data_IF_082050742601
#
_entry.id   IF_082050742601
#
_cell.length_a   1.000
_cell.length_b   1.000
_cell.length_c   1.000
_cell.angle_alpha   90.00
_cell.angle_beta   90.00
_cell.angle_gamma   90.00
#
_symmetry.space_group_name_H-M   'P 1'
#
loop_
_entity.id
_entity.type
_entity.pdbx_description
1 polymer ?
#
# COMPACT_ATOMS: atom_id res chain seq x y z
N UNK A 1 -15.23 3.32 -9.49
CA UNK A 1 -13.56 2.80 -9.10
C UNK A 1 -13.25 3.26 -7.63
N UNK A 2 -13.28 4.57 -7.49
CA UNK A 2 -12.43 4.37 -5.60
C UNK A 2 -13.39 4.20 -4.40
N UNK A 3 -14.55 3.12 -4.48
CA UNK A 3 -14.72 2.67 -3.33
C UNK A 3 -14.19 1.04 -3.46
N UNK A 4 -13.99 0.76 -4.73
CA UNK A 4 -13.09 -0.97 -5.00
C UNK A 4 -12.00 -0.76 -4.25
N UNK A 5 -10.99 0.44 -4.47
CA UNK A 5 -9.59 1.05 -3.29
C UNK A 5 -10.13 0.76 -2.29
N UNK A 6 -11.14 1.78 -1.74
CA UNK A 6 -11.01 1.68 -0.02
C UNK A 6 -11.63 -0.07 -0.03
N UNK A 7 -12.44 -0.55 -0.50
CA UNK A 7 -12.88 -1.45 -0.10
C UNK A 7 -11.15 -2.69 0.34
N UNK A 8 -10.36 -2.47 -0.76
CA UNK A 8 -9.03 -3.57 -1.07
C UNK A 8 -8.32 -2.69 0.10
N UNK A 9 -8.19 -1.53 0.34
CA UNK A 9 -7.67 -1.38 1.44
C UNK A 9 -7.65 -1.70 2.98
N UNK A 10 -9.71 -1.51 3.09
CA UNK A 10 -9.53 -1.81 4.42
C UNK A 10 -9.59 -2.84 4.71
N UNK A 11 -9.49 -4.11 3.28
CA UNK A 11 -8.62 -5.36 3.52
C UNK A 11 -7.93 -5.76 4.15
N UNK A 12 -7.14 -5.06 3.55
CA UNK A 12 -5.61 -5.13 3.53
C UNK A 12 -5.44 -4.86 5.00
N UNK A 13 -5.21 -3.77 5.67
CA UNK A 13 -5.65 -3.09 6.83
C UNK A 13 -5.49 -4.25 7.72
N UNK A 14 -7.23 -4.76 7.71
CA UNK A 14 -7.43 -6.07 8.34
C UNK A 14 -6.51 -7.42 8.23
N UNK A 15 -5.59 -7.59 7.17
CA UNK A 15 -5.46 -8.57 6.79
C UNK A 15 -3.68 -8.40 7.83
N UNK A 16 -3.42 -7.54 7.32
CA UNK A 16 -2.09 -6.96 8.18
C UNK A 16 -2.00 -6.71 9.87
N UNK A 17 -3.37 -5.99 10.47
CA UNK A 17 -3.44 -6.51 11.48
C UNK A 17 -3.48 -7.81 11.90
N UNK A 18 -4.07 -8.48 11.26
CA UNK A 18 -4.40 -10.26 11.61
C UNK A 18 -3.01 -10.66 11.76
N UNK A 19 -2.12 -10.50 10.75
CA UNK A 19 -0.96 -10.98 10.92
C UNK A 19 0.52 -10.76 11.93
N UNK A 20 0.17 -9.25 11.90
CA UNK A 20 0.82 -8.63 13.15
C UNK A 20 0.72 -8.31 14.19
N UNK A 21 -0.36 -8.18 14.39
CA UNK A 21 -1.13 -8.29 16.43
C UNK A 21 -1.46 -9.55 16.72
N UNK A 22 -1.54 -10.52 15.93
CA UNK A 22 -1.71 -11.91 16.21
C UNK A 22 -0.80 -12.32 17.62
N UNK A 23 -1.34 -12.83 19.25
CA UNK A 23 -0.77 -13.60 19.38
C UNK A 23 0.05 -14.86 19.00
N UNK A 24 1.29 -14.77 19.00
CA UNK A 24 2.26 -15.64 18.11
C UNK A 24 2.98 -16.99 18.86
N UNK A 25 2.42 -17.06 20.07
CA UNK A 25 2.62 -18.10 21.11
C UNK A 25 1.53 -19.47 21.07
N UNK A 26 0.58 -18.96 20.07
CA UNK A 26 -1.04 -19.66 20.17
C UNK A 26 -0.58 -20.13 18.17
N UNK A 27 0.14 -19.59 17.44
CA UNK A 27 0.03 -19.83 16.06
C UNK A 27 1.46 -20.69 15.92
N UNK A 28 1.99 -21.39 15.11
CA UNK A 28 3.79 -22.01 14.56
C UNK A 28 4.05 -20.69 13.55
N UNK A 29 4.20 -19.29 13.99
CA UNK A 29 4.75 -18.42 13.12
C UNK A 29 5.61 -18.20 12.16
N UNK A 30 6.46 -19.10 12.87
CA UNK A 30 8.46 -18.68 12.48
C UNK A 30 8.20 -20.42 11.47
N UNK A 31 7.04 -21.08 11.62
CA UNK A 31 6.82 -22.45 10.89
C UNK A 31 6.58 -22.07 9.44
N UNK A 32 4.86 -21.27 9.36
CA UNK A 32 4.11 -20.85 8.63
C UNK A 32 4.62 -19.76 7.54
N UNK A 33 5.21 -18.74 8.33
CA UNK A 33 5.50 -17.48 7.50
C UNK A 33 7.11 -17.14 7.81
N UNK A 34 7.76 -17.86 7.02
CA UNK A 34 9.52 -17.66 7.50
C UNK A 34 10.30 -16.37 7.24
N UNK A 35 9.24 -15.22 6.92
CA UNK A 35 9.98 -14.06 6.25
C UNK A 35 9.22 -13.10 6.40
N UNK A 36 9.11 -12.64 7.84
CA UNK A 36 8.20 -11.26 8.50
C UNK A 36 8.61 -10.20 8.06
N UNK A 37 9.77 -10.00 7.27
CA UNK A 37 10.28 -8.77 6.68
C UNK A 37 9.66 -8.72 4.95
N UNK A 38 9.87 -9.78 4.75
CA UNK A 38 8.75 -9.86 3.14
C UNK A 38 7.42 -9.34 3.25
N UNK A 39 6.71 -10.14 4.40
CA UNK A 39 5.40 -9.73 4.52
C UNK A 39 5.04 -8.16 4.97
N UNK A 40 6.44 -7.50 5.59
CA UNK A 40 6.13 -6.13 6.37
C UNK A 40 6.71 -5.32 4.78
N UNK A 41 7.31 -5.70 3.93
CA UNK A 41 7.78 -5.51 2.67
C UNK A 41 6.56 -4.80 1.88
N UNK A 42 6.33 -6.56 1.27
CA UNK A 42 5.02 -6.85 0.35
C UNK A 42 3.41 -6.24 0.66
N UNK A 43 3.26 -6.39 2.20
CA UNK A 43 2.07 -5.54 2.79
C UNK A 43 2.00 -3.98 2.21
N UNK A 44 3.38 -3.54 2.98
CA UNK A 44 3.10 -1.83 2.56
C UNK A 44 3.64 -1.91 1.32
N UNK A 45 4.03 -2.32 0.24
CA UNK A 45 3.79 -2.21 -0.77
C UNK A 45 2.82 -2.36 -1.46
N UNK A 46 1.77 -3.41 -1.33
CA UNK A 46 0.29 -3.34 -1.84
C UNK A 46 -0.23 -2.63 -1.48
N UNK A 47 -0.23 -2.35 -0.10
CA UNK A 47 -1.02 -0.97 0.91
C UNK A 47 -0.72 0.19 0.23
N UNK A 48 0.31 0.99 -0.43
CA UNK A 48 0.59 1.63 -0.98
C UNK A 48 0.19 2.23 -1.92
N UNK A 49 -0.05 0.93 -2.64
CA UNK A 49 -0.28 1.02 -4.18
C UNK A 49 -1.37 0.87 -4.28
N UNK A 50 -2.60 0.62 -3.51
CA UNK A 50 -3.76 0.54 -3.81
C UNK A 50 -4.36 1.86 -2.92
N UNK A 51 -3.78 2.53 -1.98
CA UNK A 51 -4.80 3.52 -1.28
C UNK A 51 -3.85 4.97 -2.46
N UNK A 52 -3.05 4.42 -2.83
CA UNK A 52 -2.79 5.90 -4.19
C UNK A 52 -3.99 5.87 -5.02
N UNK A 53 -4.39 5.09 -5.30
CA UNK A 53 -5.62 5.01 -6.59
C UNK A 53 -6.92 4.94 -5.92
N UNK A 54 -6.74 5.46 -4.46
CA UNK A 54 -8.09 5.81 -4.22
C UNK A 54 -8.34 7.45 -4.17
N UNK A 55 -7.19 7.91 -4.42
CA UNK A 55 -7.17 9.56 -4.93
C UNK A 55 -7.45 9.68 -6.13
N UNK A 56 -7.86 10.77 -6.29
CA UNK A 56 -8.69 11.55 -8.00
C UNK A 56 -8.34 12.81 -7.69
N UNK A 57 -7.13 13.24 -8.04
CA UNK A 57 -6.99 14.82 -8.04
C UNK A 57 -6.48 15.33 -9.00
N UNK A 58 -6.66 16.63 -9.42
CA UNK A 58 -6.25 17.06 -10.71
C UNK A 58 -4.34 17.02 -11.01
N UNK A 59 -3.79 17.26 -9.81
CA UNK A 59 -2.34 16.93 -9.62
C UNK A 59 -2.39 16.01 -8.92
N UNK A 60 -0.70 14.97 -9.94
CA UNK A 60 -0.22 13.66 -9.07
C UNK A 60 0.21 14.00 -7.75
N UNK A 61 0.85 15.24 -7.49
CA UNK A 61 1.70 15.04 -6.36
C UNK A 61 0.67 15.56 -4.84
N UNK A 62 -0.74 15.98 -4.66
CA UNK A 62 -1.28 15.88 -4.11
C UNK A 62 -1.97 14.22 -3.86
N UNK A 63 -2.31 13.10 -4.91
CA UNK A 63 -2.57 11.84 -4.48
C UNK A 63 -1.17 11.36 -3.98
N UNK A 64 0.24 11.94 -4.41
CA UNK A 64 1.01 11.13 -3.44
C UNK A 64 1.33 11.49 -2.24
N UNK A 65 0.88 13.14 -1.82
CA UNK A 65 0.99 13.42 -0.73
C UNK A 65 0.00 12.58 0.20
N UNK A 66 -1.03 12.86 -0.30
CA UNK A 66 -2.44 11.86 0.57
C UNK A 66 -2.40 10.96 0.57
N UNK A 67 -1.49 10.10 0.25
CA UNK A 67 -1.27 8.33 0.50
C UNK A 67 0.39 8.34 1.20
N UNK A 68 1.28 9.29 0.91
CA UNK A 68 2.48 9.37 1.56
C UNK A 68 2.51 9.78 2.79
N UNK A 69 1.71 10.44 3.58
CA UNK A 69 1.16 10.85 4.69
C UNK A 69 0.74 9.85 5.78
N UNK A 70 -0.71 9.17 5.74
CA UNK A 70 -0.94 8.37 6.50
C UNK A 70 -0.36 7.07 6.20
N UNK A 71 0.25 6.44 5.22
CA UNK A 71 1.45 5.46 4.97
C UNK A 71 2.67 5.56 5.66
N UNK A 72 3.58 6.43 5.65
CA UNK A 72 4.28 6.88 6.87
C UNK A 72 3.79 6.88 8.40
N UNK A 73 2.97 7.27 8.88
CA UNK A 73 2.33 6.69 10.48
C UNK A 73 2.05 5.43 10.37
N UNK A 74 1.46 4.74 9.38
CA UNK A 74 1.62 3.13 9.44
C UNK A 74 2.60 2.47 9.46
N UNK A 75 3.92 3.27 8.62
CA UNK A 75 4.85 2.55 8.48
C UNK A 75 5.78 2.29 9.95
N UNK A 76 5.80 3.36 10.68
CA UNK A 76 6.46 3.57 11.57
C UNK A 76 5.48 2.84 12.94
N UNK A 77 4.34 3.43 13.15
CA UNK A 77 3.47 3.36 14.07
C UNK A 77 3.02 2.11 14.11
N UNK A 78 2.82 0.89 12.93
CA UNK A 78 2.31 -0.13 13.19
C UNK A 78 3.96 -0.92 14.05
N UNK A 79 4.73 -0.89 13.42
CA UNK A 79 6.33 -1.20 14.73
C UNK A 79 5.97 -0.86 15.98
N UNK A 80 5.95 0.59 16.63
CA UNK A 80 5.85 0.96 17.90
C UNK A 80 4.45 0.18 19.03
N UNK A 81 3.11 -0.01 17.88
CA UNK A 81 2.19 -0.57 18.46
C UNK A 81 2.59 -2.04 18.84
N UNK A 82 3.38 -2.75 17.66
CA UNK A 82 3.51 -4.20 18.21
C UNK A 82 3.61 -4.82 18.84
N UNK A 83 4.60 -4.42 19.95
CA UNK A 83 4.84 -4.94 21.17
C UNK A 83 3.61 -4.65 22.25
N UNK A 84 3.01 -3.69 22.27
CA UNK A 84 1.94 -3.18 22.94
C UNK A 84 0.68 -3.70 22.90
N UNK A 85 0.28 -4.11 21.43
CA UNK A 85 -0.93 -4.90 21.35
C UNK A 85 -0.46 -6.49 21.39
N UNK A 86 0.36 -7.00 21.29
CA UNK A 86 1.24 -8.21 20.65
C UNK A 86 2.68 -8.64 21.58
N UNK A 87 1.92 -9.39 23.36
CA UNK A 87 3.42 -9.23 24.07
C UNK A 87 4.35 -10.29 23.23
N UNK A 88 4.01 -10.83 23.05
CA UNK A 88 4.69 -11.67 21.95
C UNK A 88 5.72 -11.19 21.03
N UNK A 89 5.28 -10.42 20.49
CA UNK A 89 5.93 -9.61 19.79
C UNK A 89 7.63 -8.19 19.95
N UNK A 90 8.58 -8.29 19.61
CA UNK A 90 9.07 -7.08 19.90
C UNK A 90 9.73 -6.47 18.75
N UNK A 91 9.98 -5.24 19.00
CA UNK A 91 10.27 -4.03 18.28
C UNK A 91 11.64 -4.74 17.47
N UNK A 92 11.38 -4.45 16.28
CA UNK A 92 12.65 -4.54 15.21
C UNK A 92 12.37 -3.35 14.39
N UNK A 93 14.00 -2.69 14.36
CA UNK A 93 14.03 -1.12 13.39
C UNK A 93 13.69 -2.05 12.09
N UNK A 94 14.64 -3.30 11.54
CA UNK A 94 14.43 -3.89 10.18
C UNK A 94 13.18 -3.75 9.60
N UNK A 95 12.28 -4.02 10.34
CA UNK A 95 10.78 -3.96 9.76
C UNK A 95 9.91 -2.62 9.46
N UNK A 96 10.63 -1.82 10.32
CA UNK A 96 10.57 -0.24 9.86
C UNK A 96 10.95 0.02 8.54
N UNK A 97 12.26 -0.90 8.15
CA UNK A 97 13.12 -0.81 7.06
C UNK A 97 12.03 -1.23 5.78
N UNK A 98 11.68 -2.31 5.86
CA UNK A 98 11.06 -3.22 4.65
C UNK A 98 9.62 -2.18 4.59
N UNK A 99 8.78 -1.93 5.85
CA UNK A 99 7.70 -0.91 5.37
C UNK A 99 8.31 -0.28 4.58
N UNK A 100 8.84 0.85 4.88
CA UNK A 100 9.19 2.25 4.60
C UNK A 100 9.71 1.66 2.75
N UNK A 101 10.67 0.80 2.94
CA UNK A 101 11.10 0.32 1.34
C UNK A 101 9.79 -0.46 0.69
N UNK A 102 9.28 -0.93 0.92
CA UNK A 102 7.73 -1.53 0.14
C UNK A 102 6.66 -0.43 0.07
N UNK A 103 6.80 0.68 0.84
CA UNK A 103 6.09 2.05 0.74
C UNK A 103 6.66 2.75 -0.82
N UNK A 104 7.97 2.48 -0.92
CA UNK A 104 8.87 3.44 -1.90
C UNK A 104 8.40 2.94 -3.07
N UNK A 105 8.23 1.37 -3.17
CA UNK A 105 7.82 0.65 -4.38
C UNK A 105 6.84 0.73 -4.54
N UNK A 106 6.17 0.72 -3.45
CA UNK A 106 4.69 0.40 -4.31
C UNK A 106 4.26 1.94 -4.89
N UNK A 107 4.25 3.22 -4.12
CA UNK A 107 4.22 4.09 -4.48
C UNK A 107 5.00 4.79 -5.81
N UNK A 108 6.06 4.01 -6.55
CA UNK A 108 7.03 4.07 -7.99
C UNK A 108 5.72 3.55 -8.70
N UNK A 109 5.55 2.33 -8.54
CA UNK A 109 4.73 1.25 -9.17
C UNK A 109 3.33 1.83 -9.58
N UNK A 110 2.92 2.60 -8.76
CA UNK A 110 1.49 3.25 -8.67
C UNK A 110 1.70 4.60 -9.70
N UNK A 111 2.52 5.61 -9.10
CA UNK A 111 2.70 6.42 -10.33
C UNK A 111 3.47 6.52 -12.01
N UNK A 112 3.95 4.99 -12.05
CA UNK A 112 4.17 4.73 -13.16
C UNK A 112 2.77 3.87 -14.02
N UNK A 113 2.07 3.66 -13.37
CA UNK A 113 0.54 2.69 -13.62
C UNK A 113 -0.52 4.29 -13.72
N UNK A 114 -0.11 5.01 -13.36
CA UNK A 114 -0.82 6.24 -13.62
C UNK A 114 -1.00 6.70 -14.63
N UNK A 115 1.12 7.01 -14.78
CA UNK A 115 1.20 8.00 -16.07
C UNK A 115 1.14 7.26 -17.09
N UNK A 116 1.44 5.97 -16.92
CA UNK A 116 0.82 4.75 -18.50
C UNK A 116 -0.60 5.09 -18.73
N UNK A 117 -1.69 4.80 -17.66
CA UNK A 117 -3.04 5.36 -17.87
C UNK A 117 -3.25 6.62 -18.71
N UNK A 118 -2.55 7.28 -18.21
CA UNK A 118 -2.94 9.27 -18.65
C UNK A 118 -2.40 9.13 -20.49
N UNK A 119 -1.27 8.29 -20.28
CA UNK A 119 -0.82 8.50 -21.68
C UNK A 119 -1.64 8.27 -22.56
N UNK A 120 -2.45 6.64 -22.20
CA UNK A 120 -3.06 5.58 -23.18
C UNK A 120 -4.52 6.65 -23.38
N UNK A 121 -5.02 7.12 -22.75
CA UNK A 121 -6.13 8.02 -22.70
C UNK A 121 -5.88 8.99 -23.29
N UNK A 122 -4.70 9.88 -23.36
CA UNK A 122 -4.19 10.88 -24.63
C UNK A 122 -4.40 10.37 -26.03
N UNK A 123 -3.85 9.07 -25.99
CA UNK A 123 -3.73 8.74 -27.40
C UNK A 123 -4.55 8.39 -28.01
N UNK A 124 -5.80 7.77 -27.01
CA UNK A 124 -7.64 7.47 -27.67
C UNK A 124 -8.33 8.63 -27.93
N UNK A 125 -7.75 9.50 -27.52
CA UNK A 125 -8.85 10.66 -27.46
C UNK A 125 -8.44 11.57 -29.48
N UNK A 126 -7.75 11.36 -29.40
CA UNK A 126 -7.70 11.74 -31.31
C UNK A 126 -8.94 11.23 -31.83
N UNK A 127 -8.64 9.89 -32.03
CA UNK A 127 -9.07 8.73 -32.71
C UNK A 127 -10.58 8.52 -32.38
N UNK A 128 -11.48 9.08 -31.24
CA UNK A 128 -12.90 9.14 -31.10
C UNK A 128 -13.25 10.45 -31.69
N UNK A 129 -12.63 11.81 -31.44
CA UNK A 129 -12.95 12.84 -32.29
C UNK A 129 -13.20 12.84 -33.92
N UNK A 130 -12.14 11.84 -34.35
CA UNK A 130 -12.56 11.75 -35.90
C UNK A 130 -13.74 10.99 -36.29
N UNK A 131 -13.90 10.19 -34.96
CA UNK A 131 -15.00 8.75 -35.57
C UNK A 131 -16.85 10.29 -35.28
N UNK A 132 -16.69 10.78 -34.59
CA UNK A 132 -18.07 11.33 -34.30
C UNK A 132 -17.95 13.02 -35.34
N UNK A 133 -16.97 13.02 -36.06
CA UNK A 133 -16.86 14.33 -37.18
C UNK A 133 -17.33 13.14 -38.56
N UNK A 134 -17.75 12.20 -38.92
CA UNK A 134 -18.49 11.72 -39.93
C UNK A 134 -20.12 11.15 -39.57
#
# INVERSE_FOLDING_TARGET
MRYFFVLLVLLQCFLLAGLGFLPTDQIPYHEILPQDKLLHFSGFLILTFLTFFIWDRPRRIHNVLLTVIPIGFLAFGSEVLQPILSPTRAYDSHDIVANVFGACVGLLLATVVDHLREVRLRRSRPQYEALEMV
#
